data_IF_612758085803
#
_entry.id   IF_612758085803
#
_cell.length_a   1.000
_cell.length_b   1.000
_cell.length_c   1.000
_cell.angle_alpha   90.00
_cell.angle_beta   90.00
_cell.angle_gamma   90.00
#
_symmetry.space_group_name_H-M   'P 1'
#
loop_
_entity.id
_entity.type
_entity.pdbx_description
1 polymer ?
#
# COMPACT_ATOMS: atom_id res chain seq x y z
N UNK A 1 8.25 55.71 1.99
CA UNK A 1 9.04 54.84 1.08
C UNK A 1 9.72 54.02 2.50
N UNK A 2 9.06 52.82 2.62
CA UNK A 2 9.32 51.43 1.82
C UNK A 2 10.21 50.89 3.08
N UNK A 3 9.40 49.69 3.42
CA UNK A 3 10.06 48.78 4.30
C UNK A 3 9.32 47.36 4.42
N UNK A 4 9.18 46.88 2.65
CA UNK A 4 8.81 45.65 2.33
C UNK A 4 9.47 44.44 2.17
N UNK A 5 10.64 44.53 3.05
CA UNK A 5 11.63 43.42 3.37
C UNK A 5 11.04 42.39 4.12
N UNK A 6 10.51 42.96 4.96
CA UNK A 6 10.63 41.88 6.09
C UNK A 6 9.38 41.15 6.32
N UNK A 7 8.18 41.33 5.09
CA UNK A 7 7.12 40.34 4.42
C UNK A 7 7.71 39.02 3.81
N UNK A 8 8.93 38.95 3.24
CA UNK A 8 9.27 38.25 2.02
C UNK A 8 10.04 36.62 2.46
N UNK A 9 10.30 37.15 3.94
CA UNK A 9 10.96 35.97 4.33
C UNK A 9 9.85 35.64 5.90
N UNK A 10 8.88 36.25 5.75
CA UNK A 10 7.96 35.62 6.68
C UNK A 10 7.24 34.27 6.20
N UNK A 11 8.06 33.20 6.28
CA UNK A 11 8.12 32.10 6.47
C UNK A 11 8.35 31.58 7.73
N UNK A 12 7.18 31.89 8.45
CA UNK A 12 6.94 30.96 9.92
C UNK A 12 7.11 29.72 9.23
N UNK A 13 8.77 29.60 9.84
CA UNK A 13 8.90 27.92 9.67
C UNK A 13 7.73 27.76 10.95
N UNK A 14 6.77 27.37 10.15
CA UNK A 14 5.48 26.69 11.38
C UNK A 14 6.53 25.49 11.44
N UNK A 15 6.79 25.39 12.50
CA UNK A 15 7.48 24.15 13.53
C UNK A 15 6.55 23.05 14.09
N UNK A 16 6.03 22.68 12.47
CA UNK A 16 5.11 21.18 12.38
C UNK A 16 6.15 20.51 12.97
N UNK A 17 6.89 20.41 14.43
CA UNK A 17 7.53 19.53 14.87
C UNK A 17 7.39 17.87 14.31
N UNK A 18 7.77 17.71 13.92
CA UNK A 18 8.26 16.36 13.10
C UNK A 18 8.17 15.08 14.02
N UNK A 19 6.74 14.82 14.31
CA UNK A 19 6.83 14.04 15.12
C UNK A 19 6.93 12.56 14.43
N UNK A 20 7.98 11.96 14.17
CA UNK A 20 8.16 10.71 13.45
C UNK A 20 7.53 9.43 13.91
N UNK A 21 7.59 9.47 15.11
CA UNK A 21 6.53 8.71 15.75
C UNK A 21 5.04 9.01 15.50
N UNK A 22 4.23 9.80 15.81
CA UNK A 22 3.04 10.31 15.39
C UNK A 22 2.80 9.73 13.63
N UNK A 23 3.89 9.86 12.95
CA UNK A 23 3.68 9.79 11.25
C UNK A 23 3.79 8.36 11.38
N UNK A 24 4.68 7.73 12.21
CA UNK A 24 4.72 5.88 12.31
C UNK A 24 3.66 5.43 12.98
N UNK A 25 3.36 6.22 14.16
CA UNK A 25 1.88 5.83 14.51
C UNK A 25 0.42 5.08 13.11
N UNK A 26 0.21 6.57 12.85
CA UNK A 26 -0.41 7.23 12.02
C UNK A 26 -0.52 5.92 10.90
N UNK A 27 0.62 6.15 10.38
CA UNK A 27 1.00 4.86 9.60
C UNK A 27 0.22 3.41 9.16
N UNK A 28 0.61 2.85 10.29
CA UNK A 28 -0.10 1.60 10.85
C UNK A 28 -2.00 1.64 10.82
N UNK A 29 -2.24 2.86 11.05
CA UNK A 29 -3.60 3.09 11.19
C UNK A 29 -4.34 3.22 10.11
N UNK A 30 -3.95 3.80 8.38
CA UNK A 30 -4.03 3.40 7.30
C UNK A 30 -4.80 2.19 6.68
N UNK A 31 -4.35 0.96 7.29
CA UNK A 31 -4.83 0.10 6.87
C UNK A 31 -5.33 -1.07 8.27
N UNK A 32 -6.33 -1.82 7.81
CA UNK A 32 -6.39 -2.78 9.13
C UNK A 32 -5.47 -3.96 9.17
N UNK A 33 -4.95 -4.45 10.38
CA UNK A 33 -4.28 -5.43 11.04
C UNK A 33 -3.97 -6.66 10.05
N UNK A 34 -5.54 -7.23 10.03
CA UNK A 34 -5.04 -7.75 9.18
C UNK A 34 -4.54 -7.67 7.70
N UNK A 35 -4.64 -7.11 6.98
CA UNK A 35 -4.01 -6.64 5.85
C UNK A 35 -2.28 -6.69 5.82
N UNK A 36 -1.95 -5.77 6.93
CA UNK A 36 -0.34 -6.04 7.20
C UNK A 36 0.21 -7.51 7.12
N UNK A 37 -0.70 -8.52 8.10
CA UNK A 37 -0.38 -9.89 8.59
C UNK A 37 -0.54 -10.61 7.17
N UNK A 38 -2.00 -10.46 6.52
CA UNK A 38 -1.62 -11.02 5.24
C UNK A 38 -0.60 -10.63 4.26
N UNK A 39 -0.41 -9.56 3.81
CA UNK A 39 0.09 -9.03 2.99
C UNK A 39 1.93 -9.45 3.23
N UNK A 40 2.56 -9.50 4.48
CA UNK A 40 3.22 -9.85 4.97
C UNK A 40 3.84 -11.66 4.72
N UNK A 41 2.62 -12.17 4.90
CA UNK A 41 2.83 -13.53 4.61
C UNK A 41 2.69 -14.12 3.44
N UNK A 42 1.84 -13.63 2.75
CA UNK A 42 1.99 -13.61 1.07
C UNK A 42 3.34 -13.32 0.22
N UNK A 43 3.84 -12.14 0.95
CA UNK A 43 5.16 -11.65 0.71
C UNK A 43 6.88 -12.73 1.01
N UNK A 44 6.62 -13.13 2.56
CA UNK A 44 7.48 -14.25 2.86
C UNK A 44 7.50 -15.93 1.94
N UNK A 45 5.55 -16.02 1.75
CA UNK A 45 5.88 -17.30 0.83
C UNK A 45 6.59 -17.22 -0.70
N UNK A 46 6.50 -15.80 -1.48
CA UNK A 46 6.79 -15.60 -2.79
C UNK A 46 8.25 -15.15 -2.08
N UNK A 47 9.29 -14.37 -1.42
CA UNK A 47 10.35 -14.97 -0.92
C UNK A 47 10.94 -16.03 -1.08
N UNK A 48 10.34 -17.39 -0.07
CA UNK A 48 11.33 -18.05 0.01
C UNK A 48 10.76 -19.07 -1.46
N UNK A 49 10.10 -18.75 -2.48
CA UNK A 49 9.74 -19.29 -3.37
C UNK A 49 11.00 -18.55 -4.71
N UNK A 50 11.00 -17.60 -4.64
CA UNK A 50 11.90 -16.81 -5.46
C UNK A 50 13.34 -16.07 -5.14
N UNK A 51 13.58 -16.34 -4.17
CA UNK A 51 14.59 -14.91 -3.47
C UNK A 51 16.29 -15.90 -3.98
N UNK A 52 16.31 -16.79 -5.18
CA UNK A 52 17.28 -17.64 -5.21
C UNK A 52 18.68 -17.09 -5.98
N UNK A 53 18.23 -15.86 -6.53
CA UNK A 53 19.13 -15.26 -7.60
C UNK A 53 19.45 -13.82 -6.77
N UNK A 54 19.01 -13.14 -6.16
CA UNK A 54 19.09 -11.84 -5.47
C UNK A 54 18.64 -11.39 -4.45
N UNK A 55 19.60 -11.56 -3.39
CA UNK A 55 19.27 -11.85 -1.86
C UNK A 55 19.04 -10.71 -1.05
N UNK A 56 19.65 -9.46 -1.60
CA UNK A 56 19.08 -8.55 -1.17
C UNK A 56 18.51 -7.41 -1.99
N UNK A 57 17.95 -7.67 -2.54
CA UNK A 57 16.69 -6.64 -3.94
C UNK A 57 15.48 -7.66 -3.28
N UNK A 58 15.24 -9.19 -2.82
CA UNK A 58 13.89 -9.40 -2.34
C UNK A 58 13.75 -9.11 -0.89
N UNK A 59 15.32 -8.97 -0.33
CA UNK A 59 14.71 -8.66 0.86
C UNK A 59 14.14 -7.25 1.15
N UNK A 60 14.78 -6.52 0.25
CA UNK A 60 13.57 -5.05 0.19
C UNK A 60 12.53 -4.83 -0.05
N UNK A 61 12.57 -5.69 -1.37
CA UNK A 61 10.99 -6.50 -2.35
C UNK A 61 9.89 -6.86 -1.03
N UNK A 62 10.69 -7.80 0.33
CA UNK A 62 9.71 -8.38 0.97
C UNK A 62 8.93 -7.08 2.30
N UNK A 63 10.18 -6.00 2.39
CA UNK A 63 9.78 -5.52 2.93
C UNK A 63 8.31 -4.09 2.81
N UNK A 64 8.77 -4.04 1.08
CA UNK A 64 8.31 -3.01 0.37
C UNK A 64 6.56 -3.19 -0.10
N UNK A 65 6.89 -4.62 -0.29
CA UNK A 65 5.56 -5.38 -0.81
C UNK A 65 3.82 -5.13 -0.35
N UNK A 66 3.87 -4.59 0.97
CA UNK A 66 2.71 -4.19 1.26
C UNK A 66 1.87 -2.69 0.76
N UNK A 67 3.25 -1.79 0.70
CA UNK A 67 3.35 -0.54 0.30
C UNK A 67 2.66 -0.74 -1.54
N UNK A 68 3.05 -1.71 -2.24
CA UNK A 68 2.67 -1.95 -3.57
C UNK A 68 1.37 -2.13 -3.45
N UNK A 69 1.19 -2.95 -2.68
CA UNK A 69 -0.46 -3.42 -2.52
C UNK A 69 -1.28 -2.32 -2.13
N UNK A 70 -0.61 -1.22 -1.50
CA UNK A 70 -1.30 -0.42 -0.90
C UNK A 70 -1.79 0.59 -2.18
N UNK A 71 -0.85 1.06 -2.84
CA UNK A 71 -0.74 1.20 -4.42
C UNK A 71 -2.20 0.62 -5.60
N UNK A 72 -1.94 -0.68 -5.50
CA UNK A 72 -3.00 -1.12 -6.01
C UNK A 72 -4.23 -1.08 -5.89
N UNK A 73 -4.21 -1.76 -4.79
CA UNK A 73 -5.89 -1.15 -4.15
C UNK A 73 -5.72 0.12 -4.44
N UNK A 74 -5.10 1.24 -4.32
CA UNK A 74 -5.75 2.86 -4.26
C UNK A 74 -6.27 2.78 -5.89
N UNK A 75 -5.35 2.28 -6.77
CA UNK A 75 -5.70 2.16 -8.36
C UNK A 75 -6.88 1.81 -8.50
N UNK A 76 -7.31 0.19 -7.63
CA UNK A 76 -8.11 -0.87 -8.50
C UNK A 76 -9.85 0.04 -7.50
N UNK A 77 -9.35 0.81 -6.81
CA UNK A 77 -10.67 1.98 -6.07
C UNK A 77 -11.27 2.80 -7.06
N UNK A 78 -9.94 3.28 -8.11
CA UNK A 78 -10.62 4.13 -8.89
C UNK A 78 -11.03 3.75 -9.66
N UNK A 79 -11.17 1.90 -10.39
CA UNK A 79 -11.93 1.28 -11.49
C UNK A 79 -13.53 0.99 -10.71
N UNK A 80 -13.46 1.07 -9.57
CA UNK A 80 -15.02 0.43 -8.53
C UNK A 80 -15.98 0.83 -9.22
N UNK A 81 -16.43 1.36 -10.27
CA UNK A 81 -17.17 2.03 -11.44
C UNK A 81 -16.84 1.43 -12.47
N UNK A 82 -15.94 1.43 -13.18
CA UNK A 82 -15.80 1.14 -14.59
C UNK A 82 -15.35 -0.37 -14.84
N UNK A 83 -15.20 -1.02 -13.65
CA UNK A 83 -14.63 -2.72 -13.68
C UNK A 83 -14.71 -3.19 -12.88
N UNK A 84 -15.67 -3.41 -12.43
CA UNK A 84 -16.81 -4.57 -10.95
C UNK A 84 -15.46 -6.04 -10.95
N UNK A 85 -15.06 -6.30 -11.82
CA UNK A 85 -14.03 -7.76 -12.03
C UNK A 85 -12.44 -7.02 -11.59
N UNK A 86 -12.07 -6.21 -12.12
CA UNK A 86 -10.93 -5.87 -11.71
C UNK A 86 -10.49 -5.05 -10.19
N UNK A 87 -11.66 -4.81 -9.90
CA UNK A 87 -11.62 -4.21 -8.15
C UNK A 87 -11.90 -5.75 -7.43
N UNK A 88 -12.67 -6.54 -7.80
CA UNK A 88 -12.87 -7.42 -7.01
C UNK A 88 -11.15 -8.37 -7.16
N UNK A 89 -10.51 -8.17 -8.02
CA UNK A 89 -9.53 -9.39 -7.97
C UNK A 89 -8.34 -8.39 -7.82
N UNK A 90 -8.75 -6.70 -7.83
CA UNK A 90 -6.57 -6.76 -7.70
C UNK A 90 -7.16 -5.62 -6.26
N UNK A 91 -8.37 -5.62 -5.37
CA UNK A 91 -8.34 -4.85 -4.21
C UNK A 91 -8.43 -5.85 -2.99
N UNK A 92 -7.19 -5.61 -1.69
CA UNK A 92 -6.76 -6.39 -0.66
C UNK A 92 -7.66 -7.38 0.08
N UNK A 93 -9.10 -6.21 0.57
CA UNK A 93 -10.22 -6.14 1.10
C UNK A 93 -10.90 -5.94 1.07
N UNK A 94 -12.03 -6.69 0.08
CA UNK A 94 -12.62 -6.47 -0.96
C UNK A 94 -14.09 -7.10 0.26
N UNK A 95 -14.72 -6.11 0.67
CA UNK A 95 -16.19 -6.75 2.08
C UNK A 95 -17.35 -6.58 1.21
N UNK A 96 -17.85 -6.38 -0.37
CA UNK A 96 -19.18 -6.63 -0.66
C UNK A 96 -19.40 -7.87 -0.67
N UNK A 97 -20.26 -8.39 0.65
CA UNK A 97 -21.21 -9.39 0.55
C UNK A 97 -20.86 -10.41 0.09
N UNK A 98 -20.27 -11.05 0.12
CA UNK A 98 -19.38 -12.32 -0.15
C UNK A 98 -21.53 -12.82 0.28
N UNK A 99 -22.07 -13.09 -0.84
CA UNK A 99 -23.12 -13.78 -0.74
C UNK A 99 -22.63 -15.28 0.00
N UNK A 100 -23.88 -15.52 0.77
CA UNK A 100 -23.83 -16.77 1.34
C UNK A 100 -23.56 -18.06 1.32
N UNK A 101 -24.29 -17.99 -0.32
CA UNK A 101 -24.23 -18.56 -1.15
C UNK A 101 -22.82 -18.85 -2.52
N UNK A 102 -22.13 -18.10 -2.19
CA UNK A 102 -21.11 -18.62 -2.97
C UNK A 102 -20.29 -19.99 -2.84
N UNK A 103 -20.07 -20.68 -4.03
CA UNK A 103 -19.52 -22.07 -4.22
C UNK A 103 -18.02 -21.84 -3.70
N UNK A 104 -17.59 -22.65 -2.79
CA UNK A 104 -16.13 -22.89 -1.76
C UNK A 104 -15.16 -23.11 -3.22
N UNK A 105 -16.03 -23.91 -4.24
CA UNK A 105 -14.54 -23.87 -5.49
C UNK A 105 -14.18 -22.45 -6.16
N UNK A 106 -15.20 -21.64 -6.47
CA UNK A 106 -14.86 -20.30 -7.16
C UNK A 106 -14.17 -19.36 -6.18
N UNK A 107 -14.79 -20.07 -4.94
CA UNK A 107 -13.40 -18.22 -4.28
C UNK A 107 -12.21 -18.91 -3.69
N UNK A 108 -11.95 -20.38 -3.88
CA UNK A 108 -10.44 -21.04 -4.07
C UNK A 108 -9.88 -20.84 -5.36
N UNK A 109 -10.48 -20.90 -6.53
CA UNK A 109 -10.12 -20.14 -7.57
C UNK A 109 -9.98 -18.83 -7.88
N UNK A 110 -10.48 -17.91 -7.32
CA UNK A 110 -10.86 -16.46 -7.12
C UNK A 110 -9.29 -16.31 -6.14
N UNK A 111 -8.86 -16.87 -5.35
CA UNK A 111 -7.70 -16.70 -4.34
C UNK A 111 -6.24 -16.98 -5.24
N UNK A 112 -6.20 -18.16 -5.55
CA UNK A 112 -5.26 -18.71 -6.57
C UNK A 112 -4.99 -17.39 -7.84
N UNK A 113 -6.06 -16.86 -8.43
CA UNK A 113 -5.78 -15.66 -9.55
C UNK A 113 -5.17 -15.04 -8.85
N UNK A 114 -5.61 -13.98 -7.50
CA UNK A 114 -5.18 -13.13 -6.31
C UNK A 114 -3.81 -13.60 -6.00
N UNK A 115 -3.60 -14.82 -5.89
CA UNK A 115 -2.03 -15.36 -5.91
C UNK A 115 -1.30 -14.49 -7.02
N UNK A 116 -1.44 -15.59 -8.25
CA UNK A 116 -1.01 -15.13 -9.52
C UNK A 116 -0.26 -13.70 -9.79
N UNK A 117 -1.36 -12.74 -9.38
CA UNK A 117 -1.40 -11.00 -9.41
C UNK A 117 -0.09 -10.93 -8.65
N UNK A 118 0.09 -11.40 -6.95
CA UNK A 118 0.62 -10.86 -6.36
C UNK A 118 2.24 -11.08 -6.30
N UNK A 119 2.10 -12.56 -7.55
CA UNK A 119 3.86 -12.84 -7.85
C UNK A 119 3.63 -12.00 -9.39
N UNK A 120 3.11 -11.60 -10.17
CA UNK A 120 3.43 -10.49 -10.92
C UNK A 120 3.85 -9.01 -10.20
N UNK A 121 3.30 -8.70 -9.36
CA UNK A 121 3.80 -7.62 -8.32
C UNK A 121 5.31 -7.54 -7.69
N UNK A 122 5.15 -8.76 -7.41
CA UNK A 122 6.26 -9.08 -6.38
C UNK A 122 7.60 -8.52 -7.83
N UNK A 123 7.16 -8.53 -8.77
CA UNK A 123 8.18 -8.29 -10.07
C UNK A 123 8.73 -6.85 -9.73
N UNK A 124 7.69 -6.29 -9.44
CA UNK A 124 7.65 -4.74 -9.77
C UNK A 124 7.72 -3.66 -8.16
N UNK A 125 7.68 -4.56 -7.35
CA UNK A 125 7.83 -4.07 -5.93
C UNK A 125 8.44 -3.06 -5.67
N UNK A 126 9.90 -3.14 -6.34
CA UNK A 126 10.95 -2.47 -5.90
C UNK A 126 10.69 -0.90 -6.11
N UNK A 127 10.02 -0.37 -7.39
CA UNK A 127 9.47 0.71 -7.68
C UNK A 127 8.44 1.06 -7.39
N UNK A 128 7.43 0.35 -7.19
CA UNK A 128 6.32 0.50 -7.10
C UNK A 128 5.78 0.24 -5.33
N UNK A 129 6.59 -0.35 -4.56
CA UNK A 129 7.02 -0.34 -3.04
C UNK A 129 7.31 1.10 -2.68
N UNK A 130 8.36 1.91 -3.30
CA UNK A 130 8.94 3.21 -2.68
C UNK A 130 8.12 4.14 -3.57
N UNK A 131 7.15 4.17 -4.02
CA UNK A 131 6.01 4.95 -4.89
C UNK A 131 5.33 5.11 -3.80
N UNK A 132 4.49 3.67 -2.92
CA UNK A 132 3.89 3.09 -2.14
C UNK A 132 3.79 4.12 -0.96
N UNK A 133 5.50 3.56 -0.46
CA UNK A 133 5.72 4.22 0.53
C UNK A 133 5.65 6.06 0.87
N UNK A 134 6.78 6.41 -0.40
CA UNK A 134 6.00 7.73 -0.52
C UNK A 134 4.28 8.58 -0.33
N UNK A 135 3.72 7.80 -0.95
CA UNK A 135 2.02 8.02 -0.95
C UNK A 135 1.82 8.08 0.64
N UNK A 136 2.11 6.69 1.34
CA UNK A 136 1.19 6.70 2.40
C UNK A 136 1.93 7.62 3.64
N UNK A 137 3.21 7.72 3.21
CA UNK A 137 3.54 8.93 4.13
C UNK A 137 3.25 10.04 4.40
N UNK A 138 2.80 10.70 2.91
CA UNK A 138 2.00 12.02 2.91
C UNK A 138 0.79 11.87 3.17
N UNK A 139 0.03 10.67 2.92
CA UNK A 139 -0.98 10.62 3.49
C UNK A 139 -1.27 10.71 4.90
N UNK A 140 -0.47 9.79 5.86
CA UNK A 140 -0.11 9.90 7.60
C UNK A 140 0.16 11.19 7.78
N UNK A 141 0.70 11.90 7.17
CA UNK A 141 1.01 13.46 7.32
C UNK A 141 -0.14 14.55 7.31
N UNK A 142 -0.88 14.02 6.26
CA UNK A 142 -2.26 15.13 6.83
C UNK A 142 -3.48 14.49 7.60
N UNK A 143 -3.23 13.42 8.63
CA UNK A 143 -3.97 13.03 9.55
C UNK A 143 -3.64 13.22 10.55
N UNK A 144 -2.52 13.68 10.82
CA UNK A 144 -1.56 13.92 12.06
C UNK A 144 -2.26 15.88 12.37
N UNK A 145 -2.85 16.62 11.14
CA UNK A 145 -3.16 18.10 11.37
C UNK A 145 -5.02 17.73 11.76
#
# INVERSE_FOLDING_TARGET
MENKEQQLFGTKAVDSEFNFLSVVKNFFTLQNVKFWLLTYLVSFIIFEFFSSHIILINSINFILFPFTVIIVGTVANQFVLSISLVYKLLYPTYKHSISNNQNKVMLMITNIIKFFIYIVLWRYTFILGIAGLIITINNARTLDK
#
